data_IF_196374686585
#
_entry.id   IF_196374686585
#
_cell.length_a   1.000
_cell.length_b   1.000
_cell.length_c   1.000
_cell.angle_alpha   90.00
_cell.angle_beta   90.00
_cell.angle_gamma   90.00
#
_symmetry.space_group_name_H-M   'P 1'
#
loop_
_entity.id
_entity.type
_entity.pdbx_description
1 polymer ?
#
# COMPACT_ATOMS: atom_id res chain seq x y z
N UNK A 1 -4.03 66.35 -6.26
CA UNK A 1 -2.89 65.80 -5.34
C UNK A 1 -3.65 64.83 -4.60
N UNK A 2 -3.80 63.74 -4.44
CA UNK A 2 -4.09 62.74 -3.91
C UNK A 2 -2.92 61.41 -3.79
N UNK A 3 -2.66 61.09 -2.13
CA UNK A 3 -1.86 60.37 -1.77
C UNK A 3 -2.40 58.94 -2.21
N UNK A 4 -1.74 58.00 -2.61
CA UNK A 4 -1.50 56.15 -3.15
C UNK A 4 -1.32 56.47 -1.62
N UNK A 5 -1.93 55.43 -1.04
CA UNK A 5 -1.30 54.53 0.14
C UNK A 5 -1.45 53.43 -0.33
N UNK A 6 0.22 52.81 -0.46
CA UNK A 6 0.65 51.34 -0.44
C UNK A 6 0.41 50.40 1.25
N UNK A 7 -0.84 49.89 0.62
CA UNK A 7 -0.55 48.47 1.14
C UNK A 7 0.22 47.46 1.88
N UNK A 8 1.41 47.98 2.44
CA UNK A 8 2.52 46.21 3.03
C UNK A 8 1.86 45.46 3.03
N UNK A 9 1.72 44.31 1.81
CA UNK A 9 1.03 42.83 2.33
C UNK A 9 2.59 42.41 3.28
N UNK A 10 2.28 41.81 5.07
CA UNK A 10 2.41 41.42 5.33
C UNK A 10 2.74 39.76 5.04
N UNK A 11 3.43 39.48 3.93
CA UNK A 11 2.83 37.97 3.79
C UNK A 11 4.00 37.43 5.33
N UNK A 12 3.08 36.63 6.05
CA UNK A 12 3.72 35.93 7.33
C UNK A 12 4.04 34.49 6.86
N UNK A 13 5.32 34.54 6.71
CA UNK A 13 6.53 32.90 6.45
C UNK A 13 5.06 31.98 6.78
N UNK A 14 4.59 31.33 5.99
CA UNK A 14 3.78 30.13 6.58
C UNK A 14 4.62 28.99 7.26
N UNK A 15 4.20 27.88 8.25
CA UNK A 15 5.23 26.98 8.40
C UNK A 15 5.94 26.43 8.05
N UNK A 16 7.75 26.05 7.95
CA UNK A 16 8.64 25.59 7.50
C UNK A 16 8.03 23.88 7.27
N UNK A 17 8.50 23.18 6.61
CA UNK A 17 8.43 21.94 6.42
C UNK A 17 8.99 21.17 7.53
N UNK A 18 8.89 20.35 8.26
CA UNK A 18 9.62 19.86 9.56
C UNK A 18 9.58 20.46 11.07
N UNK A 19 8.38 22.11 11.07
CA UNK A 19 7.96 21.94 12.17
C UNK A 19 6.39 21.76 12.58
N UNK A 20 6.18 21.20 11.53
CA UNK A 20 4.59 20.36 11.86
C UNK A 20 4.60 19.22 12.98
N UNK A 21 4.21 18.86 13.73
CA UNK A 21 4.20 17.39 14.67
C UNK A 21 3.59 16.34 13.42
N UNK A 22 4.27 15.41 13.58
CA UNK A 22 3.77 14.17 12.84
C UNK A 22 2.30 13.74 13.31
N UNK A 23 0.96 13.63 12.82
CA UNK A 23 -0.45 13.77 13.48
C UNK A 23 -0.12 11.51 13.91
N UNK A 24 -0.99 11.74 15.33
CA UNK A 24 -0.55 10.53 15.99
C UNK A 24 -1.77 9.46 15.04
N UNK A 25 -1.56 8.20 15.26
CA UNK A 25 -2.35 7.18 14.34
C UNK A 25 -3.72 7.35 14.90
N UNK A 26 -4.57 7.30 14.32
CA UNK A 26 -6.44 6.91 14.31
C UNK A 26 -6.60 5.50 14.70
N UNK A 27 -7.49 5.47 15.86
CA UNK A 27 -8.07 4.23 16.34
C UNK A 27 -9.15 3.65 15.41
N UNK A 28 -9.71 2.57 15.53
CA UNK A 28 -10.23 1.56 14.34
C UNK A 28 -11.91 2.41 14.60
N UNK A 29 -12.47 2.85 15.44
CA UNK A 29 -13.68 3.52 15.52
C UNK A 29 -13.78 4.88 15.08
N UNK A 30 -12.57 5.80 14.81
CA UNK A 30 -12.31 7.10 13.86
C UNK A 30 -12.02 6.37 12.51
N UNK A 31 -11.40 5.62 11.87
CA UNK A 31 -11.10 5.00 11.20
C UNK A 31 -12.57 4.64 10.12
N UNK A 32 -13.16 4.40 10.68
CA UNK A 32 -14.67 3.47 10.60
C UNK A 32 -15.83 4.63 10.18
N UNK A 33 -15.59 5.82 11.16
CA UNK A 33 -16.26 6.85 11.14
C UNK A 33 -15.90 7.92 9.65
N UNK A 34 -14.33 8.30 9.66
CA UNK A 34 -14.42 8.03 8.73
C UNK A 34 -14.56 7.49 6.86
N UNK A 35 -14.67 6.47 6.78
CA UNK A 35 -14.67 5.41 5.81
C UNK A 35 -16.44 5.40 5.59
N UNK A 36 -17.20 5.85 6.74
CA UNK A 36 -18.46 5.43 6.89
C UNK A 36 -19.10 7.19 6.23
N UNK A 37 -18.49 7.94 6.27
CA UNK A 37 -18.56 9.35 5.48
C UNK A 37 -18.21 9.38 4.37
N UNK A 38 -17.28 9.40 3.71
CA UNK A 38 -16.85 9.42 2.52
C UNK A 38 -17.65 8.41 1.58
N UNK A 39 -17.95 6.54 1.88
CA UNK A 39 -18.14 5.50 1.32
C UNK A 39 -20.10 5.55 1.40
N UNK A 40 -20.48 5.68 2.34
CA UNK A 40 -21.66 5.52 2.42
C UNK A 40 -22.97 6.68 2.84
N UNK A 41 -22.47 7.82 3.58
CA UNK A 41 -22.91 8.58 3.78
C UNK A 41 -23.56 9.62 2.42
N UNK A 42 -22.30 9.91 1.57
CA UNK A 42 -22.45 10.86 0.27
C UNK A 42 -23.89 9.86 -0.55
N UNK A 43 -24.07 8.56 -0.42
CA UNK A 43 -24.88 7.82 -1.10
C UNK A 43 -26.26 7.62 -0.59
N UNK A 44 -26.29 8.05 0.49
CA UNK A 44 -27.46 7.51 1.21
C UNK A 44 -27.61 6.06 2.33
N UNK A 45 -26.25 5.52 2.05
CA UNK A 45 -26.24 4.09 2.41
C UNK A 45 -25.75 4.01 4.03
N UNK A 46 -26.30 2.97 4.54
CA UNK A 46 -25.97 2.75 5.92
C UNK A 46 -25.77 1.43 6.40
N UNK A 47 -25.48 1.09 7.48
CA UNK A 47 -24.82 -0.51 7.92
C UNK A 47 -26.10 -1.60 7.48
N UNK A 48 -27.50 -0.69 7.55
CA UNK A 48 -28.55 -1.84 7.18
C UNK A 48 -28.85 -2.18 6.40
N UNK A 49 -28.06 -1.62 5.07
CA UNK A 49 -28.27 -1.67 3.45
C UNK A 49 -27.11 -2.01 3.43
N UNK A 50 -25.94 -2.36 3.91
CA UNK A 50 -24.85 -3.46 4.03
C UNK A 50 -25.07 -4.96 4.23
N UNK A 51 -25.90 -5.21 5.39
CA UNK A 51 -26.12 -6.40 5.89
C UNK A 51 -27.95 -7.08 5.23
N UNK A 52 -28.26 -6.16 4.52
CA UNK A 52 -29.23 -6.36 3.53
C UNK A 52 -28.69 -7.40 2.05
N UNK A 53 -27.70 -6.03 1.47
CA UNK A 53 -26.90 -6.87 0.58
C UNK A 53 -26.19 -7.95 0.88
N UNK A 54 -25.81 -8.38 1.67
CA UNK A 54 -24.70 -9.73 2.62
C UNK A 54 -26.19 -10.73 2.67
N UNK A 55 -27.51 -10.22 3.03
CA UNK A 55 -28.39 -11.50 3.32
C UNK A 55 -28.61 -11.89 2.26
N UNK A 56 -29.02 -10.76 1.25
CA UNK A 56 -29.46 -11.15 -0.60
C UNK A 56 -28.25 -12.24 -1.18
N UNK A 57 -27.10 -11.71 -1.11
CA UNK A 57 -25.85 -13.00 -1.56
C UNK A 57 -26.20 -14.17 -1.04
N UNK A 58 -25.59 -14.27 0.57
CA UNK A 58 -26.00 -15.74 1.54
C UNK A 58 -27.41 -16.37 1.37
N UNK A 59 -28.53 -15.64 0.58
CA UNK A 59 -29.67 -16.76 0.74
C UNK A 59 -29.66 -17.75 -0.01
N UNK A 60 -28.76 -18.39 -0.91
CA UNK A 60 -28.55 -19.02 -1.74
C UNK A 60 -27.53 -20.09 -1.01
N UNK A 61 -26.89 -19.85 -0.17
CA UNK A 61 -25.65 -20.64 0.72
C UNK A 61 -24.73 -20.69 0.12
N UNK A 62 -23.97 -19.31 -0.14
CA UNK A 62 -22.63 -18.81 0.08
C UNK A 62 -21.69 -19.79 1.12
N UNK A 63 -20.41 -20.08 1.17
CA UNK A 63 -19.65 -20.32 1.79
C UNK A 63 -19.08 -18.80 2.44
N UNK A 64 -19.05 -17.86 1.92
CA UNK A 64 -18.00 -16.48 1.97
C UNK A 64 -18.65 -15.57 1.35
N UNK A 65 -19.17 -14.21 2.01
CA UNK A 65 -19.42 -13.25 1.21
C UNK A 65 -18.93 -12.11 1.74
N UNK A 66 -18.29 -11.26 0.83
CA UNK A 66 -17.96 -9.57 1.22
C UNK A 66 -18.45 -8.50 0.94
N UNK A 67 -18.41 -7.19 0.82
CA UNK A 67 -18.64 -6.46 0.35
C UNK A 67 -17.48 -5.60 0.28
N UNK A 68 -16.44 -4.57 -0.62
CA UNK A 68 -15.63 -3.66 -0.50
C UNK A 68 -15.41 -2.62 -1.01
N UNK A 69 -15.59 -2.05 -0.41
CA UNK A 69 -15.67 -0.11 -0.66
C UNK A 69 -14.09 0.45 -0.51
N UNK A 70 -13.94 0.96 -1.90
CA UNK A 70 -12.93 2.02 -1.62
C UNK A 70 -13.20 3.50 -2.74
N UNK A 71 -12.64 4.70 -1.68
CA UNK A 71 -12.46 5.74 -2.22
C UNK A 71 -10.85 6.32 -2.31
N UNK A 72 -10.56 6.26 -3.41
CA UNK A 72 -9.15 6.51 -3.57
C UNK A 72 -8.41 7.87 -4.60
N UNK A 73 -7.93 9.12 -3.53
CA UNK A 73 -7.28 10.24 -4.34
C UNK A 73 -6.07 9.92 -4.38
N UNK A 74 -5.33 10.20 -5.84
CA UNK A 74 -3.70 10.48 -6.04
C UNK A 74 -3.54 11.75 -6.42
N UNK A 75 -2.77 12.52 -6.34
CA UNK A 75 -2.39 13.66 -6.92
C UNK A 75 -0.91 13.26 -6.94
N UNK A 76 0.13 13.85 -8.12
CA UNK A 76 1.45 13.72 -8.45
C UNK A 76 1.96 14.88 -9.02
N UNK A 77 3.22 15.22 -8.52
CA UNK A 77 4.01 16.07 -9.12
C UNK A 77 5.28 15.71 -9.83
N UNK A 78 5.53 16.64 -11.18
CA UNK A 78 7.02 16.30 -11.54
C UNK A 78 7.80 17.45 -11.45
N UNK A 79 8.83 17.70 -11.28
CA UNK A 79 10.13 19.06 -11.82
C UNK A 79 11.19 18.73 -12.61
N UNK A 80 11.46 19.25 -13.54
CA UNK A 80 12.89 19.10 -14.36
C UNK A 80 13.34 20.27 -15.04
N UNK A 81 14.13 20.85 -14.50
CA UNK A 81 14.89 21.59 -15.11
C UNK A 81 14.80 23.16 -14.68
N UNK A 82 13.74 23.25 -13.25
CA UNK A 82 13.43 24.05 -12.80
C UNK A 82 11.63 24.53 -12.99
N UNK A 83 11.09 23.26 -13.68
CA UNK A 83 10.11 23.87 -14.48
C UNK A 83 9.31 22.60 -14.32
N UNK A 84 7.58 22.61 -13.80
CA UNK A 84 6.95 21.71 -13.38
C UNK A 84 6.49 20.98 -14.83
N UNK A 85 6.57 20.19 -15.20
CA UNK A 85 6.24 18.97 -16.33
C UNK A 85 5.12 18.54 -16.36
N UNK A 86 5.01 17.89 -14.78
CA UNK A 86 3.43 17.28 -14.98
C UNK A 86 2.80 17.45 -13.31
N UNK A 87 1.40 17.94 -13.34
CA UNK A 87 1.05 17.98 -12.01
C UNK A 87 -0.76 17.60 -12.76
N UNK A 88 -1.05 15.79 -11.64
CA UNK A 88 -2.30 15.01 -12.19
C UNK A 88 -2.91 14.62 -11.01
N UNK A 89 -4.09 14.50 -11.38
CA UNK A 89 -4.51 14.51 -9.97
C UNK A 89 -5.95 13.82 -10.39
N UNK A 90 -6.12 12.47 -9.14
CA UNK A 90 -7.32 11.74 -9.76
C UNK A 90 -7.96 11.61 -8.54
N UNK A 91 -9.37 10.90 -8.64
CA UNK A 91 -10.53 10.26 -7.41
C UNK A 91 -10.76 9.25 -8.39
N UNK A 92 -10.73 7.83 -7.67
CA UNK A 92 -11.66 6.75 -7.79
C UNK A 92 -11.98 6.11 -6.44
N UNK A 93 -13.67 5.45 -6.93
CA UNK A 93 -14.17 5.03 -6.19
C UNK A 93 -15.48 4.05 -6.79
N UNK A 94 -15.71 3.04 -5.93
CA UNK A 94 -16.51 2.10 -6.07
C UNK A 94 -16.86 1.12 -4.69
N UNK A 95 -17.51 0.01 -5.33
CA UNK A 95 -17.78 -1.01 -4.68
C UNK A 95 -17.45 -2.13 -4.98
N UNK A 96 -17.12 -3.54 -5.02
CA UNK A 96 -16.82 -4.73 -5.41
C UNK A 96 -17.61 -6.11 -4.22
N UNK A 97 -18.28 -6.49 -5.06
CA UNK A 97 -18.73 -7.75 -4.39
C UNK A 97 -18.75 -9.05 -4.81
N UNK A 98 -18.30 -9.69 -3.71
CA UNK A 98 -17.73 -11.57 -4.00
C UNK A 98 -18.74 -11.89 -2.97
N UNK A 99 -18.96 -13.21 -3.59
CA UNK A 99 -19.22 -14.81 -3.05
C UNK A 99 -18.82 -15.63 -3.53
N UNK A 100 -18.32 -16.62 -2.65
CA UNK A 100 -17.68 -17.75 -2.88
C UNK A 100 -18.54 -19.04 -2.31
N UNK A 101 -18.42 -20.07 -2.94
CA UNK A 101 -19.36 -21.10 -2.78
C UNK A 101 -18.17 -22.58 -3.44
N UNK A 102 -17.25 -23.04 -2.61
CA UNK A 102 -16.44 -24.13 -2.62
C UNK A 102 -15.37 -23.41 -2.97
N UNK A 103 -14.50 -23.78 -4.53
CA UNK A 103 -13.64 -23.13 -5.01
C UNK A 103 -14.15 -21.80 -6.32
N UNK A 104 -14.89 -21.95 -6.31
CA UNK A 104 -16.34 -20.72 -7.01
C UNK A 104 -16.15 -19.33 -6.71
N UNK A 105 -15.60 -18.49 -7.08
CA UNK A 105 -15.92 -16.63 -6.69
C UNK A 105 -16.92 -16.36 -8.26
N UNK A 106 -17.89 -16.18 -7.28
CA UNK A 106 -18.84 -14.57 -7.99
C UNK A 106 -18.02 -13.68 -7.67
N UNK A 107 -18.29 -12.53 -8.88
CA UNK A 107 -17.34 -11.08 -8.25
C UNK A 107 -18.39 -10.23 -9.78
N UNK A 108 -18.97 -8.95 -8.74
CA UNK A 108 -19.33 -7.76 -9.81
C UNK A 108 -18.75 -6.42 -9.21
N UNK A 109 -18.70 -5.52 -9.63
CA UNK A 109 -18.70 -4.40 -9.21
C UNK A 109 -18.72 -3.13 -9.89
N UNK A 110 -19.20 -1.88 -9.01
CA UNK A 110 -19.12 -0.78 -9.75
C UNK A 110 -18.61 0.38 -8.96
N UNK A 111 -18.71 1.35 -9.97
CA UNK A 111 -18.23 2.80 -9.45
C UNK A 111 -19.54 3.52 -8.91
N UNK A 112 -20.50 3.46 -9.27
CA UNK A 112 -21.54 4.10 -8.74
C UNK A 112 -22.19 3.17 -7.21
N UNK A 113 -21.83 3.63 -6.08
CA UNK A 113 -22.23 3.09 -4.82
C UNK A 113 -23.34 3.29 -4.32
N UNK A 114 -24.53 3.35 -5.75
CA UNK A 114 -25.51 3.83 -5.01
C UNK A 114 -26.37 2.53 -4.53
N UNK A 115 -27.99 2.07 -3.52
CA UNK A 115 -28.31 1.21 -3.47
C UNK A 115 -28.62 -0.10 -4.65
N UNK A 116 -29.25 0.92 -5.48
CA UNK A 116 -29.56 -0.08 -6.92
C UNK A 116 -28.46 -0.73 -7.03
N UNK A 117 -27.31 0.05 -7.57
CA UNK A 117 -25.93 -0.92 -8.08
C UNK A 117 -25.98 -2.12 -6.51
N UNK A 118 -25.64 -1.56 -5.68
CA UNK A 118 -25.20 -2.75 -5.28
C UNK A 118 -26.24 -3.66 -4.99
N UNK A 119 -27.25 -3.46 -4.65
CA UNK A 119 -28.26 -4.76 -4.94
C UNK A 119 -28.41 -5.65 -6.00
N UNK A 120 -28.10 -4.75 -7.36
CA UNK A 120 -27.79 -5.62 -8.49
C UNK A 120 -26.81 -6.56 -8.53
N UNK A 121 -25.41 -6.08 -8.14
CA UNK A 121 -24.21 -6.52 -7.41
C UNK A 121 -24.49 -7.64 -6.86
N UNK A 122 -25.09 -7.92 -5.86
CA UNK A 122 -25.71 -8.51 -4.63
C UNK A 122 -26.52 -10.11 -5.35
N UNK A 123 -27.15 -9.17 -6.56
CA UNK A 123 -28.24 -10.47 -6.94
C UNK A 123 -27.45 -11.25 -8.31
N UNK A 124 -26.47 -10.28 -8.49
CA UNK A 124 -25.70 -11.15 -9.84
C UNK A 124 -24.81 -11.90 -9.39
N UNK A 125 -23.75 -11.66 -7.91
CA UNK A 125 -22.97 -12.67 -7.69
C UNK A 125 -23.56 -14.14 -6.84
N UNK A 126 -24.77 -13.64 -6.19
CA UNK A 126 -26.23 -14.81 -5.94
C UNK A 126 -25.72 -15.84 -6.95
N UNK A 127 -26.35 -15.66 -7.86
CA UNK A 127 -26.59 -16.80 -9.24
C UNK A 127 -25.71 -18.26 -8.97
N UNK A 128 -24.19 -17.80 -8.47
CA UNK A 128 -23.32 -18.78 -8.45
C UNK A 128 -23.00 -19.77 -7.14
N UNK A 129 -23.47 -19.04 -6.35
CA UNK A 129 -23.51 -19.61 -4.73
C UNK A 129 -24.47 -21.26 -4.97
N UNK A 130 -25.01 -21.37 -5.57
CA UNK A 130 -25.93 -22.76 -5.52
C UNK A 130 -25.76 -23.84 -6.27
N UNK A 131 -23.83 -23.97 -6.55
CA UNK A 131 -23.20 -24.95 -7.13
C UNK A 131 -22.30 -25.49 -6.73
N UNK A 132 -22.54 -25.49 -5.20
CA UNK A 132 -21.23 -26.39 -4.76
C UNK A 132 -20.88 -25.96 -3.12
N UNK A 133 -22.01 -25.18 -2.61
CA UNK A 133 -21.53 -24.95 -1.00
C UNK A 133 -21.78 -25.73 -0.03
N UNK A 134 -20.56 -26.06 0.95
CA UNK A 134 -20.10 -26.99 1.25
C UNK A 134 -20.52 -26.56 3.14
N UNK A 135 -20.64 -25.22 3.21
CA UNK A 135 -21.37 -24.43 4.48
C UNK A 135 -22.36 -23.36 4.19
N UNK A 136 -23.11 -22.79 5.28
CA UNK A 136 -24.29 -21.44 4.98
C UNK A 136 -23.84 -21.00 5.92
N UNK A 137 -23.08 -19.84 5.31
CA UNK A 137 -22.78 -18.85 6.26
C UNK A 137 -24.35 -17.80 6.25
N UNK A 138 -24.94 -17.95 7.56
CA UNK A 138 -25.89 -17.06 7.51
C UNK A 138 -25.37 -15.31 7.84
N UNK A 139 -26.02 -15.07 6.93
CA UNK A 139 -26.00 -13.03 7.10
C UNK A 139 -26.70 -12.86 8.30
N UNK A 140 -25.56 -12.25 9.45
CA UNK A 140 -26.08 -11.43 10.36
C UNK A 140 -27.38 -10.44 10.20
N UNK A 141 -28.33 -11.36 11.69
CA UNK A 141 -29.15 -10.42 11.85
C UNK A 141 -28.73 -8.64 11.80
N UNK A 142 -29.42 -7.66 11.61
CA UNK A 142 -28.98 -6.30 11.77
C UNK A 142 -28.41 -5.84 12.94
N UNK A 143 -28.29 -6.24 13.77
CA UNK A 143 -28.70 -5.72 15.15
C UNK A 143 -26.83 -6.48 15.96
N UNK A 144 -26.41 -7.23 14.97
CA UNK A 144 -24.69 -7.51 15.32
C UNK A 144 -23.56 -7.43 14.23
N UNK A 145 -23.60 -6.64 14.18
CA UNK A 145 -22.34 -5.51 13.30
C UNK A 145 -21.17 -6.02 14.32
N UNK A 146 -20.24 -6.83 14.65
CA UNK A 146 -18.50 -6.71 14.81
C UNK A 146 -17.84 -6.14 13.91
N UNK A 147 -17.63 -4.78 15.06
CA UNK A 147 -16.06 -3.81 14.46
C UNK A 147 -15.11 -4.96 14.22
N UNK A 148 -14.22 -5.38 13.19
CA UNK A 148 -12.86 -5.50 13.59
C UNK A 148 -11.88 -5.06 14.54
N UNK A 149 -11.26 -5.91 15.30
CA UNK A 149 -10.08 -5.40 15.90
C UNK A 149 -8.91 -5.09 14.94
N UNK A 150 -8.60 -3.98 14.84
CA UNK A 150 -7.22 -3.24 13.95
C UNK A 150 -6.07 -2.45 14.97
N UNK A 151 -5.24 -2.39 14.17
CA UNK A 151 -3.88 -1.79 14.18
C UNK A 151 -4.12 -0.39 14.50
N UNK A 152 -3.02 0.43 15.22
CA UNK A 152 -3.17 1.71 14.49
C UNK A 152 -1.70 2.62 14.33
N UNK A 153 -0.84 1.63 13.06
CA UNK A 153 0.04 1.66 12.36
C UNK A 153 0.71 3.20 12.09
N UNK A 154 -0.90 3.89 12.02
CA UNK A 154 0.09 5.07 10.78
C UNK A 154 -1.30 6.04 11.13
N UNK A 155 -1.14 7.50 11.00
CA UNK A 155 -1.95 8.62 10.95
C UNK A 155 -2.85 8.26 9.76
N UNK A 156 -4.28 8.38 10.42
CA UNK A 156 -5.33 8.61 9.34
C UNK A 156 -5.44 9.60 8.53
N UNK A 157 -4.65 10.30 7.85
CA UNK A 157 -4.43 11.50 7.77
C UNK A 157 -4.78 11.90 5.77
N UNK A 158 -4.81 12.82 5.68
CA UNK A 158 -5.14 13.26 4.09
C UNK A 158 -3.79 13.94 3.57
N UNK A 159 -2.97 12.99 3.24
CA UNK A 159 -1.58 13.91 2.88
C UNK A 159 -1.59 14.91 1.74
N UNK A 160 -2.59 14.57 0.48
CA UNK A 160 -2.90 15.69 -0.52
C UNK A 160 -3.21 16.88 0.41
N UNK A 161 -4.05 16.80 1.21
CA UNK A 161 -4.63 18.33 1.91
C UNK A 161 -3.86 19.05 2.98
N UNK A 162 -2.33 18.37 3.15
CA UNK A 162 -1.60 18.77 3.98
C UNK A 162 -0.53 20.01 3.56
N UNK A 163 -0.59 19.60 2.21
CA UNK A 163 0.17 21.07 1.42
C UNK A 163 -0.64 21.71 0.47
N UNK A 164 -0.30 23.06 0.42
CA UNK A 164 -0.88 23.52 -1.02
C UNK A 164 -0.01 23.23 -1.95
N UNK A 165 -0.66 23.85 -3.28
CA UNK A 165 0.25 23.26 -4.60
C UNK A 165 1.49 24.29 -5.03
N UNK A 166 1.71 25.29 -4.06
CA UNK A 166 2.82 26.48 -3.91
C UNK A 166 4.13 25.52 -3.09
N UNK A 167 3.29 25.29 -2.01
CA UNK A 167 4.59 24.69 -1.48
C UNK A 167 4.87 23.15 -1.33
N UNK A 168 4.24 22.35 -2.06
CA UNK A 168 4.31 21.00 -2.95
C UNK A 168 5.65 21.37 -4.21
N UNK A 169 5.48 22.63 -5.12
CA UNK A 169 6.04 22.65 -5.75
C UNK A 169 7.40 23.20 -5.46
N UNK A 170 7.54 24.10 -4.52
CA UNK A 170 8.48 24.93 -3.39
C UNK A 170 9.39 23.56 -3.19
N UNK A 171 8.83 22.39 -2.37
CA UNK A 171 9.75 21.54 -2.05
C UNK A 171 10.62 20.79 -3.05
N UNK A 172 10.27 20.59 -4.57
CA UNK A 172 10.77 19.95 -5.79
C UNK A 172 11.86 20.92 -6.04
N UNK A 173 11.38 22.19 -6.42
CA UNK A 173 12.69 23.35 -6.38
C UNK A 173 13.35 22.94 -5.56
N UNK A 174 13.21 23.08 -4.35
CA UNK A 174 14.39 23.26 -3.27
C UNK A 174 15.21 21.69 -3.51
N UNK A 175 14.81 20.32 -3.81
CA UNK A 175 15.57 19.27 -4.10
C UNK A 175 16.81 19.65 -5.15
N UNK A 176 15.65 20.40 -6.38
CA UNK A 176 16.96 20.22 -7.64
C UNK A 176 18.01 21.07 -7.24
N UNK A 177 17.57 22.65 -6.69
CA UNK A 177 18.42 23.27 -5.81
C UNK A 177 19.54 22.68 -5.40
N UNK A 178 19.08 21.83 -4.70
CA UNK A 178 20.15 21.59 -3.75
C UNK A 178 20.99 20.20 -4.44
N UNK A 179 20.50 19.59 -5.20
CA UNK A 179 21.49 18.73 -6.42
C UNK A 179 22.29 19.49 -6.60
N UNK A 180 22.07 20.30 -7.83
CA UNK A 180 22.65 21.28 -8.54
C UNK A 180 23.65 21.79 -7.56
N UNK A 181 23.64 22.16 -6.42
CA UNK A 181 24.78 22.82 -5.92
C UNK A 181 25.65 22.04 -5.32
N UNK A 182 25.31 20.57 -5.22
CA UNK A 182 26.33 19.92 -4.49
C UNK A 182 27.43 19.25 -5.45
N UNK A 183 27.80 19.70 -6.68
CA UNK A 183 28.76 19.05 -8.19
C UNK A 183 28.58 20.00 -9.02
N UNK A 184 29.14 20.52 -9.46
CA UNK A 184 29.42 21.10 -10.86
C UNK A 184 28.93 20.41 -12.60
N UNK A 185 29.10 18.94 -12.02
CA UNK A 185 28.86 17.99 -13.28
C UNK A 185 27.34 17.43 -12.81
N UNK A 186 26.43 17.94 -12.08
CA UNK A 186 25.41 17.59 -11.89
C UNK A 186 24.25 18.67 -12.98
N UNK A 187 24.43 17.71 -14.34
CA UNK A 187 23.60 18.47 -15.08
C UNK A 187 22.15 18.65 -15.23
N UNK A 188 21.51 17.78 -15.07
CA UNK A 188 20.28 17.21 -14.72
C UNK A 188 19.44 16.88 -13.94
N UNK A 189 18.28 17.56 -13.54
CA UNK A 189 17.78 16.75 -12.51
C UNK A 189 16.09 16.69 -12.50
N UNK A 190 15.55 15.30 -11.75
CA UNK A 190 14.56 15.55 -12.58
C UNK A 190 13.62 14.81 -10.89
N UNK A 191 13.06 15.65 -9.93
CA UNK A 191 12.30 15.73 -8.92
C UNK A 191 10.67 14.59 -9.03
N UNK A 192 10.12 14.20 -8.20
CA UNK A 192 8.94 13.83 -8.13
C UNK A 192 8.69 13.45 -6.88
N UNK A 193 7.34 13.84 -6.92
CA UNK A 193 6.56 13.93 -5.47
C UNK A 193 4.98 12.93 -5.49
N UNK A 194 4.59 11.92 -5.20
CA UNK A 194 3.35 11.47 -5.27
C UNK A 194 3.03 11.40 -4.07
N UNK A 195 1.16 11.49 -4.06
CA UNK A 195 0.72 11.09 -2.57
C UNK A 195 -0.68 10.22 -2.89
N UNK A 196 -0.73 9.89 -2.20
CA UNK A 196 -2.09 8.94 -1.91
C UNK A 196 -3.09 9.12 -1.15
N UNK A 197 -4.77 9.20 -0.97
CA UNK A 197 -5.25 8.65 0.12
C UNK A 197 -6.20 8.00 -0.41
N UNK A 198 -5.99 6.54 0.25
CA UNK A 198 -7.13 5.77 0.30
C UNK A 198 -7.80 5.32 0.91
N UNK A 199 -9.39 4.87 1.01
CA UNK A 199 -10.16 4.99 2.47
C UNK A 199 -10.70 3.82 1.80
N UNK A 200 -11.05 2.34 2.54
CA UNK A 200 -11.57 0.91 2.77
C UNK A 200 -12.38 0.84 3.43
N UNK A 201 -13.62 0.40 3.50
CA UNK A 201 -14.94 -0.16 3.91
C UNK A 201 -15.02 -1.41 3.83
N UNK A 202 -14.89 -2.57 4.67
CA UNK A 202 -14.80 -4.41 4.67
C UNK A 202 -15.73 -4.33 5.42
N UNK A 203 -16.68 -4.63 4.87
CA UNK A 203 -18.24 -5.32 5.29
C UNK A 203 -18.36 -7.53 4.88
N UNK A 204 -18.79 -8.39 5.93
CA UNK A 204 -18.18 -8.97 5.74
C UNK A 204 -19.72 -10.22 6.27
N UNK A 205 -20.24 -11.22 5.42
CA UNK A 205 -20.89 -12.11 5.70
C UNK A 205 -21.26 -12.58 7.53
N UNK A 206 -20.25 -12.51 7.82
CA UNK A 206 -20.39 -13.16 9.49
C UNK A 206 -20.59 -11.94 10.58
N UNK A 207 -21.25 -10.95 10.15
CA UNK A 207 -21.27 -9.66 10.84
C UNK A 207 -19.79 -9.00 10.71
N UNK A 208 -18.84 -8.86 10.32
CA UNK A 208 -17.69 -7.91 10.77
C UNK A 208 -17.90 -6.79 9.85
N UNK A 209 -17.22 -6.12 10.70
CA UNK A 209 -16.90 -4.33 9.87
C UNK A 209 -15.69 -4.37 9.94
N UNK A 210 -14.59 -3.86 9.34
CA UNK A 210 -13.71 -3.31 9.03
C UNK A 210 -13.25 -2.00 8.22
N UNK A 211 -12.64 -0.88 8.60
CA UNK A 211 -12.36 0.29 7.68
C UNK A 211 -10.77 0.38 8.13
N UNK A 212 -10.15 0.91 6.50
CA UNK A 212 -8.44 1.49 7.07
C UNK A 212 -8.53 3.08 5.98
N UNK A 213 -7.92 3.88 6.70
CA UNK A 213 -7.39 4.93 6.50
C UNK A 213 -6.11 5.02 6.04
N UNK A 214 -5.31 4.99 4.89
CA UNK A 214 -4.22 4.93 4.43
C UNK A 214 -3.79 5.77 3.20
N UNK A 215 -2.97 6.90 4.31
CA UNK A 215 -1.90 7.67 3.79
C UNK A 215 -1.12 7.00 2.85
N UNK A 216 -0.27 7.51 1.82
CA UNK A 216 0.86 7.51 1.08
C UNK A 216 1.62 8.24 0.35
N UNK A 217 2.72 8.57 0.76
CA UNK A 217 3.38 9.49 0.25
C UNK A 217 5.05 9.07 -0.22
N UNK A 218 5.25 9.30 -1.59
CA UNK A 218 6.60 9.30 -1.67
C UNK A 218 7.27 10.26 -2.39
N UNK A 219 8.94 10.98 -2.31
CA UNK A 219 9.20 11.65 -2.72
C UNK A 219 10.83 10.89 -3.70
N UNK A 220 10.69 11.48 -4.57
CA UNK A 220 11.59 10.55 -5.94
C UNK A 220 12.83 11.36 -6.49
N UNK A 221 14.02 11.26 -6.40
CA UNK A 221 14.89 11.99 -7.11
C UNK A 221 15.90 11.66 -8.27
N UNK A 222 15.52 11.81 -8.97
CA UNK A 222 17.13 11.53 -10.15
C UNK A 222 18.14 12.16 -10.70
N UNK A 223 19.05 12.35 -10.80
CA UNK A 223 20.07 13.00 -10.90
C UNK A 223 21.16 12.38 -12.80
N UNK A 224 21.26 13.53 -13.17
CA UNK A 224 22.49 12.99 -14.68
C UNK A 224 23.97 13.86 -14.20
N UNK A 225 24.73 12.85 -13.90
CA UNK A 225 26.40 13.83 -13.92
C UNK A 225 27.37 13.49 -15.41
N UNK A 226 27.51 14.91 -15.25
CA UNK A 226 28.48 14.24 -16.89
C UNK A 226 29.73 14.99 -16.25
N UNK A 227 30.69 14.07 -17.39
CA UNK A 227 31.98 14.03 -17.14
C UNK A 227 33.01 13.69 -18.62
N UNK A 228 33.39 14.80 -19.45
CA UNK A 228 34.11 14.33 -20.52
C UNK A 228 33.30 13.56 -21.41
N UNK A 229 32.12 14.00 -21.81
CA UNK A 229 31.26 13.09 -22.57
C UNK A 229 30.47 11.67 -22.24
N UNK A 230 30.73 11.57 -20.92
CA UNK A 230 30.27 10.64 -20.15
C UNK A 230 29.06 10.78 -19.24
N UNK A 231 27.72 10.39 -19.57
CA UNK A 231 26.89 11.10 -18.44
C UNK A 231 26.42 9.62 -17.68
N UNK A 232 26.16 9.57 -16.47
CA UNK A 232 25.49 8.63 -15.62
C UNK A 232 24.62 9.22 -14.67
N UNK A 233 23.61 8.37 -14.02
CA UNK A 233 22.22 8.33 -13.33
C UNK A 233 22.75 8.14 -12.23
N UNK A 234 22.29 8.53 -10.85
CA UNK A 234 21.96 8.77 -9.78
C UNK A 234 20.71 8.87 -9.21
N UNK A 235 20.28 7.81 -8.42
CA UNK A 235 18.51 7.99 -8.08
C UNK A 235 18.64 7.53 -6.53
N UNK A 236 18.02 8.48 -6.07
CA UNK A 236 16.91 8.02 -4.32
C UNK A 236 16.12 8.47 -3.74
N UNK A 237 15.51 8.37 -2.97
CA UNK A 237 14.18 9.20 -2.26
C UNK A 237 13.42 7.49 -1.60
N UNK A 238 12.29 7.83 -1.19
CA UNK A 238 11.42 7.24 -0.27
C UNK A 238 10.18 7.47 0.23
N UNK A 239 9.68 6.90 1.16
CA UNK A 239 7.99 7.46 1.41
C UNK A 239 7.60 6.18 2.59
N UNK A 240 6.32 6.27 2.90
CA UNK A 240 6.03 5.57 3.82
C UNK A 240 4.07 6.06 3.96
N UNK A 241 3.70 5.78 4.84
CA UNK A 241 2.01 5.90 5.20
C UNK A 241 1.87 7.29 6.53
N UNK A 242 2.49 7.85 5.63
CA UNK A 242 2.93 9.62 6.18
C UNK A 242 1.98 10.80 5.74
N UNK A 243 2.15 11.59 6.53
CA UNK A 243 1.85 12.84 5.10
C UNK A 243 3.60 13.81 4.76
N UNK A 244 2.59 14.98 4.73
CA UNK A 244 4.07 15.86 3.39
C UNK A 244 5.15 15.85 4.45
N UNK A 245 4.97 16.54 6.07
CA UNK A 245 5.92 16.87 7.07
C UNK A 245 6.89 15.83 7.28
N UNK A 246 6.39 14.74 6.54
CA UNK A 246 7.93 14.12 6.71
C UNK A 246 9.39 14.14 6.12
N UNK A 247 8.95 14.83 4.68
CA UNK A 247 10.17 15.22 3.93
C UNK A 247 10.56 16.58 4.77
N UNK A 248 11.61 16.34 5.59
CA UNK A 248 11.73 17.57 6.37
C UNK A 248 13.40 17.71 5.53
N UNK A 249 14.10 18.98 6.29
CA UNK A 249 15.24 19.25 5.68
C UNK A 249 16.61 18.23 5.58
N UNK A 250 16.94 17.62 6.54
CA UNK A 250 17.63 16.75 6.88
C UNK A 250 17.44 15.30 5.57
N UNK A 251 15.76 14.85 6.00
CA UNK A 251 15.53 13.49 5.35
C UNK A 251 15.60 14.10 3.54
N UNK A 252 15.51 15.05 3.05
CA UNK A 252 15.31 15.84 1.64
C UNK A 252 17.23 15.85 1.08
N UNK A 253 17.82 16.88 1.82
CA UNK A 253 20.01 16.57 2.01
C UNK A 253 19.99 15.58 2.06
N UNK A 254 19.68 14.23 2.60
CA UNK A 254 20.00 13.07 2.56
C UNK A 254 19.34 12.29 1.36
N UNK A 255 18.71 12.30 0.44
CA UNK A 255 18.33 11.88 -0.59
C UNK A 255 19.21 12.57 -2.02
N UNK A 256 19.00 14.07 -2.12
CA UNK A 256 20.05 14.30 -2.97
C UNK A 256 21.50 14.31 -2.42
N UNK A 257 22.25 13.88 -1.39
CA UNK A 257 23.38 13.16 -1.19
C UNK A 257 23.59 12.06 -1.84
N UNK A 258 23.15 11.09 -1.51
CA UNK A 258 22.52 9.76 -2.27
C UNK A 258 22.44 9.71 -3.66
N UNK A 259 21.38 10.65 -4.20
CA UNK A 259 21.72 10.62 -5.59
C UNK A 259 22.87 10.72 -5.96
N UNK A 260 23.11 12.07 -5.70
CA UNK A 260 24.98 12.86 -6.84
C UNK A 260 25.65 11.97 -6.48
N UNK A 261 26.17 10.82 -4.96
CA UNK A 261 26.69 10.42 -5.00
C UNK A 261 26.95 9.34 -5.66
N UNK A 262 26.06 8.46 -5.97
CA UNK A 262 25.43 7.52 -6.82
C UNK A 262 25.97 7.69 -8.27
N UNK A 263 25.32 8.99 -8.36
CA UNK A 263 25.86 9.75 -10.24
C UNK A 263 27.19 9.50 -10.05
N UNK A 264 28.26 9.79 -9.31
CA UNK A 264 29.36 10.49 -9.81
C UNK A 264 29.98 9.60 -9.00
N UNK A 265 29.81 8.18 -8.45
CA UNK A 265 30.31 7.21 -8.37
C UNK A 265 30.38 6.28 -9.70
N UNK A 266 29.21 6.18 -10.24
CA UNK A 266 29.30 5.79 -11.53
C UNK A 266 29.54 6.19 -13.08
N UNK A 267 30.09 7.97 -12.75
CA UNK A 267 30.93 8.21 -13.83
C UNK A 267 32.26 7.63 -13.63
N UNK A 268 32.88 7.07 -12.38
CA UNK A 268 34.53 6.14 -12.55
C UNK A 268 34.10 4.60 -12.61
N UNK A 269 32.96 4.06 -12.78
CA UNK A 269 32.24 2.86 -12.86
C UNK A 269 33.13 1.99 -13.74
N UNK A 270 33.53 0.71 -14.11
CA UNK A 270 34.00 -0.10 -14.68
C UNK A 270 32.94 -0.93 -15.00
N UNK A 271 33.00 -1.83 -16.41
CA UNK A 271 31.56 -2.93 -16.67
C UNK A 271 32.34 -4.12 -15.11
N UNK A 272 31.22 -4.60 -14.83
CA UNK A 272 31.39 -5.76 -14.16
C UNK A 272 32.03 -6.45 -14.84
N UNK A 273 32.82 -7.88 -14.09
CA UNK A 273 33.01 -8.91 -15.27
C UNK A 273 32.05 -9.98 -15.35
N UNK A 274 32.01 -10.45 -16.52
CA UNK A 274 30.67 -11.67 -17.01
C UNK A 274 31.65 -13.14 -16.30
N UNK A 275 30.43 -13.95 -15.70
CA UNK A 275 31.15 -15.08 -15.25
C UNK A 275 29.96 -15.54 -14.49
N UNK A 276 30.50 -17.11 -13.69
CA UNK A 276 29.93 -17.28 -12.71
C UNK A 276 30.85 -16.54 -11.10
N UNK A 277 30.44 -16.19 -10.27
CA UNK A 277 31.13 -15.85 -9.59
C UNK A 277 30.47 -15.81 -7.98
N UNK A 278 30.79 -15.62 -7.00
CA UNK A 278 30.44 -15.41 -5.41
C UNK A 278 30.03 -14.09 -5.25
N UNK A 279 28.46 -13.57 -5.50
CA UNK A 279 27.52 -12.69 -4.71
C UNK A 279 27.49 -12.49 -2.57
N UNK A 280 27.91 -11.33 -2.99
CA UNK A 280 27.29 -10.82 -1.32
C UNK A 280 26.62 -9.55 -1.61
N UNK A 281 25.16 -9.95 -0.88
CA UNK A 281 23.96 -8.82 -1.33
C UNK A 281 23.89 -8.25 0.15
N UNK A 282 24.03 -6.90 -0.11
CA UNK A 282 24.22 -6.13 1.40
C UNK A 282 22.37 -5.54 1.32
N UNK A 283 21.60 -5.43 2.56
CA UNK A 283 20.33 -4.57 2.85
C UNK A 283 20.38 -3.40 1.83
N UNK A 284 18.38 -3.24 1.75
CA UNK A 284 18.18 -2.57 1.11
C UNK A 284 17.44 -3.11 -0.15
N UNK A 285 17.86 -2.59 -1.56
CA UNK A 285 18.01 -2.82 -2.83
C UNK A 285 17.64 -4.15 -3.03
N UNK A 286 18.89 -5.06 -2.74
CA UNK A 286 18.50 -6.53 -2.96
C UNK A 286 17.45 -7.43 -2.15
N UNK A 287 16.85 -6.66 -1.21
CA UNK A 287 15.44 -7.15 -1.23
C UNK A 287 14.29 -7.16 -1.71
N UNK A 288 14.58 -6.70 -2.82
CA UNK A 288 13.66 -6.77 -4.60
C UNK A 288 13.63 -8.27 -4.98
N UNK A 289 15.24 -8.77 -4.52
CA UNK A 289 15.88 -10.63 -4.94
C UNK A 289 14.89 -11.02 -4.14
N UNK A 290 14.87 -11.03 -2.74
CA UNK A 290 13.69 -11.53 -1.58
C UNK A 290 12.18 -11.99 -1.61
N UNK A 291 11.79 -10.98 -2.43
CA UNK A 291 10.77 -10.85 -2.94
C UNK A 291 10.28 -11.37 -3.90
N UNK A 292 10.61 -11.17 -4.86
CA UNK A 292 10.64 -12.11 -5.72
C UNK A 292 11.19 -13.73 -6.27
N UNK A 293 12.05 -13.79 -5.67
CA UNK A 293 12.32 -15.19 -5.53
C UNK A 293 11.82 -16.21 -3.98
N UNK A 294 11.07 -15.55 -3.23
CA UNK A 294 10.74 -16.07 -2.22
C UNK A 294 9.48 -15.85 -1.71
N UNK A 295 9.09 -14.50 -1.62
CA UNK A 295 8.05 -13.51 -1.14
C UNK A 295 7.18 -14.23 -2.24
N UNK A 296 6.64 -13.57 -3.39
CA UNK A 296 6.09 -14.36 -4.63
C UNK A 296 5.62 -15.99 -4.12
N UNK A 297 7.23 -16.57 -4.38
CA UNK A 297 6.53 -18.26 -3.76
C UNK A 297 6.22 -19.08 -3.00
N UNK A 298 5.71 -18.16 -1.69
CA UNK A 298 5.36 -18.09 -0.56
C UNK A 298 3.68 -17.86 -0.69
N UNK A 299 3.36 -17.29 -1.80
CA UNK A 299 1.56 -16.89 -1.84
C UNK A 299 1.15 -18.44 -1.94
N UNK A 300 -0.11 -17.98 -1.18
CA UNK A 300 -1.03 -19.48 -0.73
C UNK A 300 -1.45 -19.47 -1.48
N UNK A 301 -2.13 -19.17 -3.07
CA UNK A 301 -2.63 -19.65 -3.90
C UNK A 301 -1.79 -20.36 -4.89
N UNK A 302 -0.70 -20.09 -5.41
CA UNK A 302 0.03 -20.77 -5.72
C UNK A 302 0.62 -21.73 -5.30
N UNK A 303 0.59 -21.84 -3.85
CA UNK A 303 1.36 -23.21 -2.96
C UNK A 303 0.65 -24.05 -3.17
N UNK A 304 -1.63 -23.56 -2.97
CA UNK A 304 -2.15 -24.93 -3.11
C UNK A 304 -2.77 -25.33 -4.07
N UNK A 305 -2.31 -24.51 -5.29
CA UNK A 305 -2.31 -25.33 -7.05
C UNK A 305 -1.15 -25.78 -7.04
N UNK A 306 -0.47 -25.83 -6.74
CA UNK A 306 0.90 -27.12 -6.45
C UNK A 306 1.80 -26.41 -7.96
N UNK A 307 1.76 -24.84 -8.09
CA UNK A 307 2.44 -24.44 -9.47
C UNK A 307 4.01 -23.63 -8.44
N UNK A 308 3.96 -23.44 -7.31
CA UNK A 308 4.90 -22.77 -7.00
C UNK A 308 6.22 -23.91 -6.43
N UNK A 309 7.52 -23.62 -6.20
CA UNK A 309 8.63 -24.94 -5.78
C UNK A 309 8.40 -24.98 -4.38
N UNK A 310 7.53 -24.05 -3.59
CA UNK A 310 7.67 -24.25 -2.12
C UNK A 310 6.22 -25.20 -2.08
N UNK A 311 5.41 -25.27 -2.87
CA UNK A 311 4.43 -26.16 -2.63
C UNK A 311 4.47 -27.85 -2.02
N UNK A 312 4.21 -27.91 -1.02
CA UNK A 312 3.85 -29.00 -0.14
C UNK A 312 5.47 -29.17 1.12
N UNK A 313 6.17 -28.32 0.55
CA UNK A 313 7.75 -28.08 1.76
C UNK A 313 7.76 -27.67 2.77
N UNK A 314 6.06 -27.55 3.62
CA UNK A 314 5.97 -27.18 5.20
C UNK A 314 6.87 -27.98 5.64
N UNK A 315 7.72 -27.20 6.73
CA UNK A 315 8.84 -28.25 7.65
C UNK A 315 9.74 -28.51 6.72
N UNK A 316 9.85 -28.30 5.41
CA UNK A 316 11.35 -29.23 5.13
C UNK A 316 12.24 -27.80 5.20
N UNK A 317 13.69 -28.02 4.71
CA UNK A 317 14.46 -26.75 4.64
C UNK A 317 14.69 -26.63 3.57
N UNK A 318 14.55 -25.33 3.25
CA UNK A 318 14.16 -24.07 1.96
C UNK A 318 14.94 -23.51 1.38
N UNK A 319 15.99 -23.32 2.89
CA UNK A 319 17.21 -22.25 2.51
C UNK A 319 17.94 -22.61 3.44
N UNK A 320 19.46 -21.87 3.75
CA UNK A 320 20.40 -22.26 4.56
C UNK A 320 20.11 -22.17 6.22
N UNK A 321 20.48 -22.81 6.96
CA UNK A 321 20.70 -22.69 8.56
C UNK A 321 21.02 -21.41 8.82
N UNK A 322 20.31 -20.74 9.93
CA UNK A 322 20.37 -19.52 9.61
C UNK A 322 19.30 -18.16 9.38
N UNK A 323 18.67 -19.01 8.35
CA UNK A 323 17.71 -17.92 7.40
C UNK A 323 16.96 -17.85 7.88
N UNK A 324 16.16 -17.07 8.14
CA UNK A 324 14.78 -16.38 8.68
C UNK A 324 13.89 -15.41 8.10
N UNK A 325 12.66 -15.61 7.37
CA UNK A 325 12.13 -14.53 6.44
C UNK A 325 10.78 -14.25 7.01
N UNK A 326 10.57 -13.15 6.94
CA UNK A 326 9.24 -13.03 7.69
C UNK A 326 8.17 -12.01 6.59
N UNK A 327 6.74 -12.08 6.34
CA UNK A 327 6.04 -10.95 6.22
C UNK A 327 5.60 -10.58 7.15
N UNK A 328 6.06 -9.25 7.30
CA UNK A 328 4.88 -8.53 8.80
C UNK A 328 4.42 -6.79 8.30
N UNK A 329 3.09 -7.05 8.42
CA UNK A 329 2.03 -5.98 8.14
C UNK A 329 2.26 -5.00 9.15
N UNK A 330 2.69 -5.02 10.29
CA UNK A 330 2.78 -4.43 11.37
C UNK A 330 3.53 -3.74 11.76
N UNK A 331 4.37 -3.52 11.10
CA UNK A 331 5.50 -2.23 11.10
C UNK A 331 5.21 -0.98 11.47
N UNK A 332 4.46 -0.07 11.68
CA UNK A 332 4.46 1.26 12.07
C UNK A 332 4.95 2.50 10.34
N UNK A 333 3.87 3.15 9.84
CA UNK A 333 4.33 3.81 8.64
C UNK A 333 5.02 3.45 7.28
N UNK A 334 5.38 1.81 7.86
CA UNK A 334 5.67 1.19 6.15
C UNK A 334 5.36 1.31 5.12
N UNK A 335 5.38 1.62 4.23
CA UNK A 335 4.50 1.25 2.44
C UNK A 335 3.33 -0.05 2.38
N UNK A 336 3.96 -1.44 2.97
CA UNK A 336 3.08 -2.58 2.83
C UNK A 336 2.24 -2.70 4.39
N UNK A 337 2.45 -1.98 5.48
CA UNK A 337 1.23 -2.14 6.26
C UNK A 337 0.53 -1.83 6.38
N UNK A 338 -0.14 -2.65 6.52
CA UNK A 338 -1.98 -2.08 6.74
C UNK A 338 -2.53 -2.49 8.50
N UNK A 339 -3.54 -1.95 8.59
CA UNK A 339 -4.28 -2.36 9.84
C UNK A 339 -5.09 -3.38 9.94
N UNK A 340 -5.57 -3.48 8.59
CA UNK A 340 -6.55 -4.54 7.98
C UNK A 340 -6.48 -4.73 6.63
N UNK A 341 -6.51 -5.67 6.15
CA UNK A 341 -6.28 -6.72 4.87
C UNK A 341 -7.52 -6.12 4.00
N UNK A 342 -7.39 -6.25 2.65
CA UNK A 342 -8.83 -5.83 1.74
C UNK A 342 -9.94 -6.65 2.22
N UNK A 343 -9.83 -8.26 2.68
CA UNK A 343 -10.40 -9.00 3.53
C UNK A 343 -11.55 -8.89 5.07
N UNK A 344 -10.85 -7.47 5.74
CA UNK A 344 -10.97 -7.05 6.74
C UNK A 344 -10.32 -7.99 7.65
N UNK A 345 -9.22 -8.31 7.78
CA UNK A 345 -8.48 -9.05 9.12
C UNK A 345 -7.65 -7.91 8.99
N UNK A 346 -7.44 -8.37 10.71
CA UNK A 346 -5.79 -7.78 10.73
C UNK A 346 -4.70 -7.73 10.41
N UNK A 347 -3.62 -7.39 10.02
CA UNK A 347 -2.96 -7.73 9.44
C UNK A 347 -1.60 -8.04 11.02
N UNK A 348 -0.63 -8.95 9.99
CA UNK A 348 0.30 -9.79 11.19
C UNK A 348 1.29 -10.37 10.27
N UNK A 349 2.26 -10.43 11.98
CA UNK A 349 3.78 -11.16 11.36
C UNK A 349 3.84 -12.17 10.88
N UNK A 350 3.64 -12.31 10.24
CA UNK A 350 3.97 -14.11 9.34
C UNK A 350 5.80 -14.38 9.39
N UNK A 351 6.00 -15.42 10.22
CA UNK A 351 7.19 -16.27 9.95
C UNK A 351 6.92 -17.17 8.46
N UNK A 352 7.89 -17.27 7.91
CA UNK A 352 8.08 -17.77 6.40
C UNK A 352 8.53 -18.95 6.56
N UNK A 353 9.71 -18.21 6.63
CA UNK A 353 11.01 -19.23 6.89
C UNK A 353 11.48 -18.92 8.32
N UNK A 354 11.95 -20.07 8.70
CA UNK A 354 12.58 -20.35 10.56
C UNK A 354 13.68 -20.88 10.24
N UNK A 355 14.85 -20.34 10.71
CA UNK A 355 16.50 -21.30 10.88
C UNK A 355 16.75 -22.40 9.25
N UNK A 356 16.26 -21.44 7.90
CA UNK A 356 16.06 -22.49 7.01
C UNK A 356 14.82 -23.61 6.74
N UNK A 357 13.83 -23.52 7.53
CA UNK A 357 12.61 -24.25 7.67
C UNK A 357 11.66 -23.93 7.17
N UNK A 358 10.60 -24.07 6.52
CA UNK A 358 9.54 -23.47 5.80
C UNK A 358 8.65 -23.61 6.59
N UNK A 359 7.79 -22.30 7.45
CA UNK A 359 6.79 -22.62 8.45
C UNK A 359 5.31 -22.33 8.24
N UNK A 360 5.19 -21.76 6.59
CA UNK A 360 3.83 -21.43 6.40
C UNK A 360 3.71 -20.92 4.63
N UNK A 361 2.36 -20.39 4.11
CA UNK A 361 2.44 -19.64 3.68
C UNK A 361 1.83 -18.35 3.48
N UNK A 362 1.69 -17.03 3.08
CA UNK A 362 0.60 -16.05 3.29
C UNK A 362 -0.83 -16.30 2.34
N UNK A 363 -1.64 -15.97 3.50
CA UNK A 363 -3.19 -16.23 2.86
C UNK A 363 -4.45 -15.38 2.67
N UNK A 364 -5.04 -15.66 1.88
CA UNK A 364 -6.25 -15.02 2.05
C UNK A 364 -7.31 -15.83 2.40
N UNK A 365 -8.20 -15.60 2.37
CA UNK A 365 -9.64 -16.51 3.56
C UNK A 365 -10.15 -17.33 2.59
N UNK A 366 -10.13 -16.98 1.04
CA UNK A 366 -10.22 -18.28 0.43
C UNK A 366 -9.16 -19.74 0.36
N UNK A 367 -7.70 -19.18 0.13
CA UNK A 367 -6.71 -20.28 0.14
C UNK A 367 -6.83 -20.66 1.81
N UNK A 368 -7.00 -19.98 2.41
CA UNK A 368 -6.49 -20.06 3.97
C UNK A 368 -7.76 -21.62 4.21
N UNK A 369 -8.90 -21.29 3.66
CA UNK A 369 -10.03 -22.19 4.11
C UNK A 369 -9.99 -23.79 3.40
N UNK A 370 -9.41 -23.35 2.23
CA UNK A 370 -9.60 -24.52 1.47
C UNK A 370 -8.18 -25.57 1.56
N UNK A 371 -6.76 -24.35 2.04
CA UNK A 371 -5.98 -25.26 2.99
C UNK A 371 -5.99 -26.01 4.34
N UNK A 372 -7.15 -25.18 4.68
CA UNK A 372 -7.75 -25.73 6.19
C UNK A 372 -6.82 -24.95 7.29
N UNK A 373 -5.71 -23.15 6.97
CA UNK A 373 -5.33 -22.95 7.70
C UNK A 373 -5.83 -21.91 8.34
N UNK A 374 -5.79 -20.40 8.81
CA UNK A 374 -6.08 -19.40 9.12
C UNK A 374 -5.56 -18.33 8.05
N UNK A 375 -6.16 -17.28 7.60
CA UNK A 375 -5.35 -16.28 7.16
C UNK A 375 -4.86 -15.44 7.41
N UNK A 376 -3.76 -14.96 6.99
CA UNK A 376 -2.50 -14.45 7.71
C UNK A 376 -2.94 -12.74 7.84
N UNK A 377 -3.78 -12.16 7.22
CA UNK A 377 -3.95 -10.58 6.78
C UNK A 377 -3.17 -10.31 5.47
N UNK A 378 -3.05 -11.26 4.92
CA UNK A 378 -2.59 -10.80 3.32
C UNK A 378 -3.43 -10.48 2.08
N UNK A 379 -4.75 -10.80 2.29
CA UNK A 379 -5.80 -10.79 1.25
C UNK A 379 -5.70 -9.21 0.62
N UNK A 380 -5.19 -9.49 -0.35
CA UNK A 380 -5.14 -7.88 -0.58
C UNK A 380 -6.00 -8.00 -2.14
N UNK A 381 -6.41 -6.43 -2.59
CA UNK A 381 -7.49 -5.97 -4.03
C UNK A 381 -6.09 -4.85 -4.44
N UNK A 382 -6.28 -5.16 -5.91
CA UNK A 382 -5.50 -3.88 -6.74
C UNK A 382 -6.39 -2.82 -6.73
N UNK A 383 -7.65 -3.00 -6.56
CA UNK A 383 -8.93 -2.04 -6.80
C UNK A 383 -10.09 -2.66 -5.63
N UNK A 384 -11.69 -1.85 -5.74
CA UNK A 384 -13.00 -2.16 -5.62
C UNK A 384 -12.90 -3.09 -6.62
N UNK A 385 -12.41 -2.86 -8.22
CA UNK A 385 -12.75 -3.96 -9.10
C UNK A 385 -11.86 -5.00 -9.41
N UNK A 386 -11.59 -5.76 -8.37
CA UNK A 386 -10.16 -6.53 -8.61
C UNK A 386 -10.89 -8.02 -7.30
N UNK A 387 -10.66 -9.17 -7.80
CA UNK A 387 -10.59 -9.86 -6.24
C UNK A 387 -9.35 -9.82 -5.79
N UNK A 388 -9.63 -10.11 -4.11
CA UNK A 388 -8.57 -10.38 -3.44
C UNK A 388 -7.38 -11.61 -3.46
N UNK A 389 -6.79 -11.91 -3.44
CA UNK A 389 -5.72 -12.75 -3.50
C UNK A 389 -4.46 -12.50 -2.38
N UNK A 390 -3.94 -13.37 -1.95
CA UNK A 390 -2.53 -13.52 -1.15
C UNK A 390 -1.32 -12.51 -2.00
N UNK A 391 -0.95 -11.55 -1.19
CA UNK A 391 -0.37 -10.76 -1.33
C UNK A 391 1.11 -9.95 -0.49
N UNK A 392 2.03 -10.22 -0.94
CA UNK A 392 2.77 -9.91 0.72
C UNK A 392 2.71 -8.16 1.52
N UNK A 393 2.99 -8.27 2.19
CA UNK A 393 3.32 -6.69 3.04
C UNK A 393 4.47 -6.24 3.33
N UNK A 394 5.33 -6.25 4.29
CA UNK A 394 6.85 -6.30 4.06
C UNK A 394 7.33 -7.24 4.22
N UNK A 395 8.19 -8.13 3.37
CA UNK A 395 9.06 -8.98 3.16
C UNK A 395 10.27 -8.69 3.55
N UNK A 396 10.61 -9.26 4.64
CA UNK A 396 12.34 -9.15 4.99
C UNK A 396 13.21 -10.43 5.50
N UNK A 397 14.46 -10.82 5.39
CA UNK A 397 15.04 -11.60 5.74
C UNK A 397 15.60 -10.69 7.50
N UNK A 398 15.90 -11.30 8.53
CA UNK A 398 15.67 -11.35 9.92
C UNK A 398 17.41 -11.36 9.10
N UNK A 399 18.62 -9.84 9.78
CA UNK A 399 20.38 -10.10 10.27
C UNK A 399 20.48 -11.42 11.18
N UNK A 400 21.83 -11.92 10.36
CA UNK A 400 22.21 -13.42 11.18
C UNK A 400 23.36 -12.39 11.98
N UNK A 401 24.47 -13.62 12.50
CA UNK A 401 25.08 -13.30 13.60
C UNK A 401 26.02 -12.81 13.62
N UNK A 402 26.47 -12.28 12.36
CA UNK A 402 27.75 -11.69 11.95
C UNK A 402 27.73 -10.17 11.52
N UNK A 403 28.29 -9.52 11.83
CA UNK A 403 28.33 -8.06 10.99
C UNK A 403 28.65 -8.07 9.81
N UNK A 404 28.21 -7.27 9.05
CA UNK A 404 28.22 -6.87 7.45
C UNK A 404 29.76 -6.92 7.23
#
# INVERSE_FOLDING_TARGET
MGRMNTLKSSAGAGPTLGQLPLPSPVGTRERLRVAEQLLLAPFGLERSHLSRALAEISSRGADDADLYFQYTRSEGWSLEEGIVKTGSFSIDQGVGVRAVSGEKTAFAYSDDISWASLLDAARTVRTISAAGAQGRVKAPAARRVKVAASRSLYAGLDPIATLDSTAKVALLEKVERLAKAKDRRVVQVMAGLAMEYDVVLVARADGTLAADVRPLVRLSLTVIAEQKGRREVGSAGGGGRFGLAYFDDALVSQYVDEAVESALTNLKSRPAPAGEMTVVLGPGWPGVLLHEAVGHGLEGDFNRKGSSAFAGRIGQRVAAKGVTVLDDGTLADRRGSLNVDDEGHASARNVLIEDGILQGYIQDSLNARLMKVKPTGNGRRESYAHLPMPRMTNTYMLGGDKSP
#
